data_IF_456682053122
#
_entry.id   IF_456682053122
#
_cell.length_a   1.000
_cell.length_b   1.000
_cell.length_c   1.000
_cell.angle_alpha   90.00
_cell.angle_beta   90.00
_cell.angle_gamma   90.00
#
_symmetry.space_group_name_H-M   'P 1'
#
loop_
_entity.id
_entity.type
_entity.pdbx_description
1 polymer ?
#
# COMPACT_ATOMS: atom_id res chain seq x y z
N UNK A 1 -10.01 -44.07 -9.64
CA UNK A 1 -9.75 -42.55 -9.26
C UNK A 1 -9.97 -42.36 -7.45
N UNK A 2 -9.12 -42.13 -6.54
CA UNK A 2 -9.36 -41.84 -5.22
C UNK A 2 -8.87 -40.02 -5.31
N UNK A 3 -10.00 -39.31 -5.19
CA UNK A 3 -9.38 -38.11 -5.14
C UNK A 3 -10.08 -37.40 -3.43
N UNK A 4 -8.29 -36.70 -3.43
CA UNK A 4 -8.02 -36.21 -1.25
C UNK A 4 -8.95 -35.58 -1.50
N UNK A 5 -9.70 -35.35 -0.20
CA UNK A 5 -10.14 -33.98 0.02
C UNK A 5 -9.63 -32.97 1.19
N UNK A 6 -8.52 -31.78 0.41
CA UNK A 6 -7.72 -31.10 1.22
C UNK A 6 -6.54 -30.84 0.82
N UNK A 7 -6.23 -30.94 -0.40
CA UNK A 7 -5.36 -30.13 -0.54
C UNK A 7 -6.25 -28.62 -1.24
N UNK A 8 -6.32 -27.58 -0.51
CA UNK A 8 -6.27 -26.30 -1.07
C UNK A 8 -5.26 -25.93 -1.68
N UNK A 9 -5.29 -25.74 -2.93
CA UNK A 9 -4.43 -25.20 -4.09
C UNK A 9 -3.51 -24.00 -3.43
N UNK A 10 -2.38 -24.30 -2.72
CA UNK A 10 -1.24 -23.58 -2.03
C UNK A 10 -1.05 -22.59 -3.05
N UNK A 11 -1.25 -22.77 -4.59
CA UNK A 11 -1.39 -21.84 -5.76
C UNK A 11 -2.06 -20.68 -5.37
N UNK A 12 -1.26 -19.85 -4.86
CA UNK A 12 -1.70 -18.54 -5.27
C UNK A 12 -2.27 -17.24 -3.93
N UNK A 13 -2.40 -17.62 -3.11
CA UNK A 13 -2.64 -17.26 -1.71
C UNK A 13 -2.26 -15.02 -1.91
N UNK A 14 -0.82 -15.08 -2.14
CA UNK A 14 -0.20 -14.02 -2.46
C UNK A 14 -0.69 -13.58 -4.15
N UNK A 15 -1.11 -14.39 -5.19
CA UNK A 15 -1.75 -13.15 -6.23
C UNK A 15 -3.65 -13.27 -5.77
N UNK A 16 -4.56 -14.18 -5.11
CA UNK A 16 -5.76 -13.79 -4.41
C UNK A 16 -5.23 -12.41 -3.80
N UNK A 17 -4.45 -12.30 -3.01
CA UNK A 17 -4.17 -10.89 -2.19
C UNK A 17 -4.08 -10.10 -3.05
N UNK A 18 -3.19 -10.03 -4.20
CA UNK A 18 -2.94 -9.01 -5.27
C UNK A 18 -4.16 -8.60 -6.51
N UNK A 19 -5.20 -9.54 -6.52
CA UNK A 19 -5.74 -9.18 -7.16
C UNK A 19 -6.87 -8.53 -6.33
N UNK A 20 -6.98 -9.08 -5.09
CA UNK A 20 -8.03 -8.10 -4.20
C UNK A 20 -7.71 -6.73 -4.13
N UNK A 21 -6.24 -6.24 -3.82
CA UNK A 21 -5.84 -5.19 -4.18
C UNK A 21 -6.03 -4.44 -5.42
N UNK A 22 -5.46 -4.75 -6.67
CA UNK A 22 -5.55 -4.43 -8.41
C UNK A 22 -7.20 -4.07 -8.42
N UNK A 23 -8.38 -4.88 -7.87
CA UNK A 23 -9.69 -4.80 -7.78
C UNK A 23 -10.28 -3.30 -6.92
N UNK A 24 -9.43 -3.70 -5.64
CA UNK A 24 -10.06 -2.33 -5.21
C UNK A 24 -9.82 -1.05 -5.35
N UNK A 25 -8.03 -0.60 -6.17
CA UNK A 25 -7.74 -0.01 -7.23
C UNK A 25 -8.67 0.40 -8.18
N UNK A 26 -8.88 0.21 -8.57
CA UNK A 26 -9.98 -0.54 -10.32
C UNK A 26 -10.86 0.28 -9.64
N UNK A 27 -11.24 -0.16 -8.15
CA UNK A 27 -13.02 0.61 -8.23
C UNK A 27 -12.70 1.76 -7.82
N UNK A 28 -11.76 2.22 -7.16
CA UNK A 28 -11.13 3.86 -6.44
C UNK A 28 -11.08 4.51 -7.92
N UNK A 29 -10.20 4.11 -8.95
CA UNK A 29 -10.28 4.65 -9.89
C UNK A 29 -11.89 4.63 -10.49
N UNK A 30 -12.22 4.11 -10.72
CA UNK A 30 -13.40 4.35 -11.39
C UNK A 30 -14.64 5.71 -10.44
N UNK A 31 -14.63 5.52 -9.02
CA UNK A 31 -15.30 6.24 -8.50
C UNK A 31 -14.91 7.61 -8.31
N UNK A 32 -13.37 7.81 -8.47
CA UNK A 32 -12.88 9.14 -8.13
C UNK A 32 -12.86 9.80 -9.65
N UNK A 33 -13.02 8.94 -10.31
CA UNK A 33 -12.80 9.45 -12.35
C UNK A 33 -11.28 9.48 -12.44
N UNK A 34 -10.61 8.93 -11.92
CA UNK A 34 -9.30 8.68 -11.93
C UNK A 34 -8.40 7.60 -13.47
N UNK A 35 -7.66 8.10 -13.74
CA UNK A 35 -7.00 7.55 -15.02
C UNK A 35 -6.12 7.16 -14.24
N UNK A 36 -5.45 5.80 -14.90
CA UNK A 36 -3.84 5.12 -14.19
C UNK A 36 -3.08 6.27 -13.77
N UNK A 37 -2.63 7.31 -14.70
CA UNK A 37 -1.54 7.46 -14.33
C UNK A 37 -1.72 8.81 -13.48
N UNK A 38 -3.10 9.19 -13.05
CA UNK A 38 -3.34 10.08 -11.79
C UNK A 38 -3.42 9.13 -10.78
N UNK A 39 -4.18 8.12 -10.90
CA UNK A 39 -3.75 7.41 -9.39
C UNK A 39 -2.58 7.26 -8.85
N UNK A 40 -1.62 6.72 -9.94
CA UNK A 40 -0.33 6.65 -9.55
C UNK A 40 0.59 8.19 -8.89
N UNK A 41 0.06 8.71 -9.37
CA UNK A 41 0.16 10.44 -8.94
C UNK A 41 -0.02 10.47 -7.72
N UNK A 42 -1.71 10.27 -7.45
CA UNK A 42 -2.24 10.61 -6.05
C UNK A 42 -1.22 9.82 -4.85
N UNK A 43 -0.97 8.43 -5.03
CA UNK A 43 -0.17 7.50 -4.65
C UNK A 43 1.22 7.96 -3.93
N UNK A 44 1.87 8.93 -4.80
CA UNK A 44 3.12 9.38 -4.54
C UNK A 44 3.21 10.64 -4.02
N UNK A 45 2.20 11.61 -4.27
CA UNK A 45 1.87 12.63 -3.42
C UNK A 45 1.61 11.90 -1.64
N UNK A 46 0.66 10.86 -1.30
CA UNK A 46 0.68 10.19 -0.51
C UNK A 46 2.31 10.00 0.43
N UNK A 47 3.09 9.04 -0.80
CA UNK A 47 4.09 8.62 0.35
C UNK A 47 4.93 9.88 0.53
N UNK A 48 5.01 10.84 -0.26
CA UNK A 48 6.24 11.72 0.01
C UNK A 48 5.05 12.42 1.67
N UNK A 49 4.51 12.85 1.62
CA UNK A 49 3.46 13.51 2.77
C UNK A 49 3.77 12.59 3.85
N UNK A 50 4.27 11.08 3.64
CA UNK A 50 3.90 10.38 4.68
C UNK A 50 5.44 9.92 5.20
N UNK A 51 6.44 10.26 4.15
CA UNK A 51 7.74 10.35 4.65
C UNK A 51 8.00 11.90 5.19
N UNK A 52 7.34 13.14 5.24
CA UNK A 52 7.89 14.10 5.59
C UNK A 52 7.22 14.70 6.85
N UNK A 53 6.28 13.68 7.38
CA UNK A 53 5.29 13.31 8.74
C UNK A 53 6.02 12.61 9.51
N UNK A 54 6.88 11.60 9.00
CA UNK A 54 7.40 10.81 9.77
C UNK A 54 8.84 11.53 9.96
N UNK A 55 9.56 12.06 9.05
CA UNK A 55 11.01 12.75 9.45
C UNK A 55 10.61 13.89 10.71
N UNK A 56 9.63 14.84 10.27
CA UNK A 56 9.16 15.90 11.97
C UNK A 56 8.90 14.90 12.88
N UNK A 57 8.22 13.83 12.70
CA UNK A 57 7.99 12.92 13.93
C UNK A 57 9.31 12.78 14.80
N UNK A 58 10.55 12.39 13.99
CA UNK A 58 11.67 11.69 14.56
C UNK A 58 12.72 13.32 14.86
N UNK A 59 12.41 14.01 14.48
CA UNK A 59 13.08 15.33 14.55
C UNK A 59 12.58 15.82 15.85
N UNK A 60 11.35 16.05 15.86
CA UNK A 60 10.66 16.16 17.41
C UNK A 60 11.32 15.73 18.46
N UNK A 61 11.36 14.23 18.06
CA UNK A 61 11.91 13.20 19.20
C UNK A 61 13.49 13.33 19.65
N UNK A 62 14.37 14.17 18.60
CA UNK A 62 15.70 14.13 19.05
C UNK A 62 15.30 15.23 19.87
N UNK A 63 16.69 15.28 21.33
CA UNK A 63 16.42 16.36 22.15
C UNK A 63 17.54 17.42 21.56
N UNK A 64 17.00 18.44 21.87
CA UNK A 64 18.26 19.65 21.55
C UNK A 64 19.39 18.97 21.79
N UNK A 65 20.22 18.99 21.01
CA UNK A 65 21.74 19.30 21.28
C UNK A 65 22.43 19.96 21.94
N UNK A 66 22.39 20.27 23.15
CA UNK A 66 22.89 21.21 24.48
C UNK A 66 24.25 20.89 23.71
N UNK A 67 24.33 21.84 22.59
CA UNK A 67 25.65 22.34 22.10
C UNK A 67 26.28 23.31 23.66
N UNK A 68 27.53 22.55 24.05
CA UNK A 68 27.73 23.70 25.08
C UNK A 68 27.60 23.65 26.83
#
# INVERSE_FOLDING_TARGET
MHRIPGEIPQHNTKNIKLMAIVHRLQQIMVNENLTPDELVGCAEIVRDNYGRLNYIRQSRVAPPSRRL
#
